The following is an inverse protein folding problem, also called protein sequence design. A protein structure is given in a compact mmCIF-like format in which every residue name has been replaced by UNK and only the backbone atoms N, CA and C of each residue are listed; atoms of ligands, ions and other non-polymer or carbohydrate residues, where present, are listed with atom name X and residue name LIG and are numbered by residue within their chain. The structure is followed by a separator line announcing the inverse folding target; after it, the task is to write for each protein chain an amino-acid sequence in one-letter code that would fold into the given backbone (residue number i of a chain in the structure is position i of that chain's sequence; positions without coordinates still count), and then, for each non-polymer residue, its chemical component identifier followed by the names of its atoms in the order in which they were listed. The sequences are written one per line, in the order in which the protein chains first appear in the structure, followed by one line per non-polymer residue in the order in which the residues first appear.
data_IF_483406538396
#
_entry.id   IF_483406538396
#
_cell.length_a   1.000
_cell.length_b   1.000
_cell.length_c   1.000
_cell.angle_alpha   90.00
_cell.angle_beta   90.00
_cell.angle_gamma   90.00
#
_symmetry.space_group_name_H-M   'P 1'
#
loop_
_entity.id
_entity.type
_entity.pdbx_description
1 polymer ?
#
# COMPACT_ATOMS: atom_id res chain seq x y z
N UNK A 1 5.84 -32.31 -2.00
CA UNK A 1 4.99 -30.91 -0.89
C UNK A 1 5.11 -30.14 -1.44
N UNK A 2 3.85 -29.74 -1.50
CA UNK A 2 3.24 -28.19 -1.89
C UNK A 2 3.93 -27.10 -0.75
N UNK A 3 4.69 -26.36 -1.43
CA UNK A 3 4.87 -25.25 -0.30
C UNK A 3 3.81 -24.25 -0.59
N UNK A 4 3.00 -24.74 0.67
CA UNK A 4 2.52 -23.31 0.94
C UNK A 4 2.96 -22.12 1.42
N UNK A 5 3.51 -21.32 0.04
CA UNK A 5 4.14 -19.63 0.29
C UNK A 5 3.24 -19.23 1.30
N UNK A 6 3.70 -18.80 2.21
CA UNK A 6 3.32 -17.79 3.32
C UNK A 6 3.31 -16.47 2.88
N UNK A 7 3.26 -16.15 2.05
CA UNK A 7 2.86 -15.35 0.70
C UNK A 7 1.99 -14.35 0.85
N UNK A 8 1.58 -12.83 1.04
CA UNK A 8 1.09 -12.33 0.91
C UNK A 8 0.84 -11.60 0.08
N UNK A 9 0.00 -11.09 -0.92
CA UNK A 9 0.13 -9.93 -2.15
C UNK A 9 -0.35 -9.20 -2.07
N UNK A 10 0.05 -7.46 -1.66
CA UNK A 10 -0.32 -6.33 -1.33
C UNK A 10 -0.20 -5.74 -2.73
N UNK A 11 -1.19 -4.99 -2.65
CA UNK A 11 -1.86 -4.02 -3.95
C UNK A 11 -1.13 -1.95 -3.23
N UNK A 12 -0.09 -1.92 -3.76
CA UNK A 12 0.71 -0.73 -3.00
C UNK A 12 0.03 0.64 -3.95
N UNK A 13 -0.03 1.95 -3.51
CA UNK A 13 -0.35 2.91 -4.38
C UNK A 13 0.39 4.34 -4.38
N UNK A 14 1.13 4.73 -4.74
CA UNK A 14 1.33 6.11 -4.73
C UNK A 14 0.97 7.31 -4.68
N UNK A 15 0.93 7.84 -3.31
CA UNK A 15 -0.58 9.21 -3.07
C UNK A 15 -0.01 9.96 -3.91
N UNK A 16 -1.38 11.05 -4.22
CA UNK A 16 -1.05 12.31 -5.48
C UNK A 16 -0.91 12.00 -7.06
N UNK A 17 -0.85 10.62 -7.33
CA UNK A 17 -0.36 10.22 -8.63
C UNK A 17 -1.68 9.46 -9.12
N UNK A 18 -1.66 9.25 -10.39
CA UNK A 18 -2.77 8.58 -11.41
C UNK A 18 -2.93 6.71 -11.19
N UNK A 19 -3.86 6.20 -12.34
CA UNK A 19 -3.86 5.14 -12.08
C UNK A 19 -2.84 4.11 -12.16
N UNK A 20 -1.66 4.73 -12.96
CA UNK A 20 -0.20 4.12 -13.61
C UNK A 20 0.47 3.89 -12.03
N UNK A 21 0.52 4.53 -10.95
CA UNK A 21 1.14 4.40 -9.60
C UNK A 21 0.20 3.20 -8.78
N UNK A 22 -0.74 2.58 -9.15
CA UNK A 22 -0.53 1.49 -8.12
C UNK A 22 0.37 0.28 -8.87
N UNK A 23 0.63 -0.64 -7.77
CA UNK A 23 1.64 -2.09 -8.05
C UNK A 23 1.06 -2.96 -7.11
N UNK A 24 1.77 -4.55 -8.06
CA UNK A 24 1.56 -5.28 -6.72
C UNK A 24 2.77 -5.52 -6.14
N UNK A 25 2.73 -6.14 -4.68
CA UNK A 25 3.95 -6.38 -4.01
C UNK A 25 3.58 -7.95 -3.66
N UNK A 26 4.66 -8.63 -3.22
CA UNK A 26 4.56 -9.92 -3.30
C UNK A 26 5.68 -10.39 -1.92
N UNK A 27 5.19 -10.60 -0.45
CA UNK A 27 6.07 -10.47 0.28
C UNK A 27 5.46 -11.85 1.18
N UNK A 28 6.88 -12.12 2.08
CA UNK A 28 6.45 -13.39 3.33
C UNK A 28 5.45 -12.41 4.20
N UNK A 29 4.27 -13.00 4.64
CA UNK A 29 3.58 -12.66 5.79
C UNK A 29 4.42 -12.50 7.59
N UNK A 30 5.69 -12.84 7.63
CA UNK A 30 6.12 -13.15 8.91
C UNK A 30 7.15 -12.10 8.65
N UNK A 31 7.53 -11.12 7.51
CA UNK A 31 8.27 -10.00 7.43
C UNK A 31 8.14 -9.40 8.26
N UNK A 32 8.52 -7.92 8.45
CA UNK A 32 8.29 -6.49 8.87
C UNK A 32 8.09 -5.89 7.81
N UNK A 33 7.49 -4.23 8.24
CA UNK A 33 7.31 -3.45 7.30
C UNK A 33 8.47 -3.20 6.67
N UNK A 34 10.16 -2.74 7.72
CA UNK A 34 10.97 -2.62 7.09
C UNK A 34 11.58 -3.81 5.61
N UNK A 35 10.79 -4.66 5.61
CA UNK A 35 11.66 -5.82 4.47
C UNK A 35 10.29 -5.52 3.51
N UNK A 36 9.14 -5.28 3.86
CA UNK A 36 8.51 -4.28 2.98
C UNK A 36 8.48 -2.80 1.83
N UNK A 37 9.32 -1.99 2.76
CA UNK A 37 10.12 -1.07 2.20
C UNK A 37 11.10 -1.55 0.81
N UNK A 38 11.69 -2.78 1.44
CA UNK A 38 12.70 -3.36 0.38
C UNK A 38 12.18 -3.75 -1.16
N UNK A 39 11.40 -4.59 -0.76
CA UNK A 39 10.67 -5.17 -1.90
C UNK A 39 9.90 -4.16 -2.62
N UNK A 40 9.12 -3.15 -2.43
CA UNK A 40 8.69 -1.85 -2.59
C UNK A 40 9.85 -1.09 -3.49
N UNK A 41 10.89 -0.93 -3.06
CA UNK A 41 11.95 -0.58 -3.81
C UNK A 41 12.66 -1.30 -4.92
N UNK A 42 12.67 -2.34 -4.68
CA UNK A 42 12.33 -2.97 -6.35
C UNK A 42 11.88 -3.30 -7.29
N UNK A 43 10.17 -3.24 -7.08
CA UNK A 43 9.23 -3.09 -7.71
C UNK A 43 8.93 -1.39 -8.60
N UNK A 44 9.73 -0.72 -7.56
CA UNK A 44 9.56 0.57 -8.31
C UNK A 44 10.52 1.49 -8.24
N UNK A 45 11.56 1.49 -9.20
CA UNK A 45 12.69 1.42 -9.11
C UNK A 45 13.07 3.61 -8.69
N UNK A 46 11.93 3.97 -9.45
CA UNK A 46 12.36 5.80 -9.02
C UNK A 46 11.90 6.26 -7.30
N UNK A 47 11.40 4.68 -6.60
CA UNK A 47 11.60 5.09 -5.33
C UNK A 47 13.14 4.46 -4.67
N UNK A 48 13.66 4.07 -5.20
CA UNK A 48 14.94 3.67 -5.12
C UNK A 48 15.76 4.25 -4.04
N UNK A 49 15.74 5.75 -4.63
CA UNK A 49 16.49 6.92 -3.99
C UNK A 49 15.84 8.05 -3.05
N UNK A 50 14.15 7.65 -3.14
CA UNK A 50 13.31 8.96 -1.83
C UNK A 50 12.99 8.16 -0.97
N UNK A 51 12.61 9.12 0.35
CA UNK A 51 12.22 8.72 0.88
C UNK A 51 10.44 8.85 1.33
N UNK A 52 10.02 7.73 1.62
CA UNK A 52 8.59 7.64 1.61
C UNK A 52 8.18 6.87 3.14
N UNK A 53 6.86 7.23 3.23
CA UNK A 53 6.10 6.65 4.65
C UNK A 53 5.10 5.50 3.62
N UNK A 54 4.89 4.67 4.70
CA UNK A 54 3.73 3.35 4.41
C UNK A 54 2.62 3.57 5.23
N UNK A 55 1.46 3.77 4.56
CA UNK A 55 0.51 3.87 5.86
C UNK A 55 -0.42 2.91 5.19
N UNK A 56 -1.32 1.71 6.03
CA UNK A 56 -2.37 0.91 6.29
C UNK A 56 -4.03 1.82 5.65
N UNK A 57 -4.29 1.09 4.52
CA UNK A 57 -5.06 1.85 4.38
C UNK A 57 -6.69 1.20 4.80
N UNK A 58 -7.51 1.83 5.75
CA UNK A 58 -8.88 1.47 6.29
C UNK A 58 -10.01 1.36 6.54
N UNK A 59 -10.25 2.15 5.05
CA UNK A 59 -11.38 2.65 4.67
C UNK A 59 -11.98 1.52 3.28
N UNK A 60 -13.76 1.77 3.45
CA UNK A 60 -13.63 0.74 1.82
C UNK A 60 -13.70 1.86 1.11
N UNK A 61 -13.38 1.64 -0.27
CA UNK A 61 -13.52 1.86 -1.25
C UNK A 61 -14.95 1.40 -2.15
N UNK A 62 -15.58 1.98 -2.43
CA UNK A 62 -16.96 1.83 -3.70
C UNK A 62 -16.41 1.87 -5.27
N UNK A 63 -16.36 0.62 -5.70
CA UNK A 63 -15.24 0.28 -6.87
C UNK A 63 -15.27 0.91 -8.35
N UNK A 64 -15.49 2.53 -8.12
CA UNK A 64 -15.48 2.82 -9.67
C UNK A 64 -14.74 4.36 -9.49
N UNK A 65 -14.30 4.94 -8.39
CA UNK A 65 -13.50 6.37 -8.20
C UNK A 65 -12.03 5.82 -8.03
N UNK A 66 -11.30 4.76 -8.10
CA UNK A 66 -10.08 4.00 -7.27
C UNK A 66 -9.10 5.16 -6.72
N UNK A 67 -8.61 5.53 -7.32
CA UNK A 67 -7.72 6.67 -7.22
C UNK A 67 -7.83 7.97 -6.88
N UNK A 68 -8.60 8.82 -7.17
CA UNK A 68 -9.49 9.92 -6.92
C UNK A 68 -10.18 9.69 -5.15
N UNK A 69 -10.79 8.38 -4.79
CA UNK A 69 -11.02 8.41 -3.74
C UNK A 69 -10.38 8.51 -2.66
N UNK A 70 -8.91 7.58 -3.36
CA UNK A 70 -7.63 7.61 -2.37
C UNK A 70 -6.79 8.93 -2.22
N UNK A 71 -6.48 10.01 -3.52
CA UNK A 71 -6.21 11.42 -3.51
C UNK A 71 -7.02 12.08 -2.67
N UNK A 72 -8.24 12.07 -2.13
CA UNK A 72 -9.19 12.80 -1.37
C UNK A 72 -9.29 12.25 0.15
N UNK A 73 -9.40 10.93 0.38
CA UNK A 73 -9.43 10.49 1.72
C UNK A 73 -7.65 11.19 2.57
N UNK A 74 -9.16 12.48 3.79
CA UNK A 74 -8.04 13.27 4.90
C UNK A 74 -7.41 11.81 5.14
N UNK A 75 -5.83 12.32 5.18
CA UNK A 75 -4.84 11.76 6.65
C UNK A 75 -5.09 10.85 7.15
N UNK A 76 -6.61 11.41 8.17
CA UNK A 76 -7.07 11.01 9.13
C UNK A 76 -7.68 9.25 8.87
N UNK A 77 -7.48 9.15 7.70
CA UNK A 77 -8.40 7.40 8.12
C UNK A 77 -7.13 6.08 7.59
N UNK A 78 -5.93 6.73 7.56
CA UNK A 78 -4.56 5.81 7.22
C UNK A 78 -3.83 6.19 8.69
N UNK A 79 -3.29 4.33 8.58
CA UNK A 79 -2.56 4.56 9.94
C UNK A 79 -1.19 4.25 9.56
N UNK A 80 -0.11 4.94 9.31
CA UNK A 80 1.44 5.03 9.48
C UNK A 80 2.02 3.46 9.90
N UNK A 81 2.96 2.77 9.00
CA UNK A 81 3.32 1.75 9.28
C UNK A 81 4.80 2.09 10.00
N UNK A 82 4.78 1.18 10.81
CA UNK A 82 6.44 1.66 10.93
C UNK A 82 6.66 0.05 11.53
N UNK A 83 8.14 0.62 11.25
CA UNK A 83 9.44 -0.47 11.81
C UNK A 83 9.49 -0.21 13.67
N UNK A 84 9.54 -1.66 13.69
CA UNK A 84 9.67 -3.22 13.48
C UNK A 84 9.10 -3.79 13.32
N UNK A 85 7.18 -3.29 13.14
CA UNK A 85 6.01 -3.99 13.26
C UNK A 85 6.03 -4.87 12.02
N UNK A 86 5.17 -6.00 12.35
CA UNK A 86 4.69 -6.66 11.35
C UNK A 86 3.51 -6.47 10.54
N UNK A 87 3.16 -7.38 9.63
CA UNK A 87 1.34 -7.15 8.97
C UNK A 87 0.81 -7.55 10.00
N UNK A 88 0.62 -8.54 10.57
CA UNK A 88 -0.29 -9.28 11.98
C UNK A 88 -1.12 -8.01 12.87
N UNK A 89 0.37 -6.98 12.95
CA UNK A 89 -0.13 -5.70 13.53
C UNK A 89 -1.44 -4.73 13.12
N UNK A 90 -0.88 -4.56 11.48
CA UNK A 90 -2.11 -3.95 10.69
C UNK A 90 -3.19 -4.55 10.28
N UNK A 91 -2.85 -6.25 9.99
CA UNK A 91 -4.13 -7.27 9.40
C UNK A 91 -5.02 -7.63 10.74
N UNK A 92 -6.14 -8.02 10.14
CA UNK A 92 -6.36 -9.09 10.86
C UNK A 92 -6.18 -10.23 10.36
N UNK A 93 -6.76 -11.73 11.38
CA UNK A 93 -6.21 -12.62 9.80
C UNK A 93 -7.36 -13.15 9.45
N UNK A 94 -8.14 -12.35 9.52
CA UNK A 94 -9.42 -12.46 8.18
C UNK A 94 -8.71 -12.06 7.05
N UNK A 95 -8.22 -10.70 7.13
CA UNK A 95 -7.72 -9.81 6.08
C UNK A 95 -6.13 -10.15 5.80
N UNK A 96 -4.62 -11.14 6.48
CA UNK A 96 -4.11 -12.09 6.20
C UNK A 96 -4.60 -13.37 5.32
N UNK A 97 -5.53 -14.09 5.38
CA UNK A 97 -6.14 -15.02 4.97
C UNK A 97 -6.72 -14.10 3.59
N UNK A 98 -7.37 -13.41 3.07
CA UNK A 98 -7.61 -12.59 2.45
C UNK A 98 -6.50 -12.27 1.16
N UNK A 99 -5.37 -11.54 1.84
CA UNK A 99 -4.18 -11.13 1.04
C UNK A 99 -2.96 -12.41 0.45
N UNK A 100 -3.19 -13.68 1.13
CA UNK A 100 -2.75 -14.88 0.82
C UNK A 100 -3.40 -15.54 -0.67
N UNK A 101 -4.62 -15.04 -0.61
CA UNK A 101 -5.23 -15.25 -1.92
C UNK A 101 -4.43 -14.64 -3.39
N UNK A 102 -4.33 -14.88 -3.62
CA UNK A 102 -3.49 -14.21 -5.68
C UNK A 102 -4.54 -13.72 -6.11
N UNK A 103 -4.90 -12.18 -5.26
CA UNK A 103 -5.77 -11.27 -6.35
C UNK A 103 -4.82 -10.34 -7.36
N UNK A 104 -5.32 -11.19 -8.93
CA UNK A 104 -4.75 -10.60 -9.43
C UNK A 104 -5.10 -8.93 -9.49
N UNK A 105 -3.99 -8.30 -9.61
CA UNK A 105 -4.29 -6.91 -9.99
C UNK A 105 -4.84 -6.05 -11.03
N UNK A 106 -5.39 -7.24 -12.20
CA UNK A 106 -6.37 -6.84 -12.66
C UNK A 106 -6.93 -8.08 -12.94
N UNK A 107 -8.15 -7.45 -12.54
CA UNK A 107 -9.63 -8.28 -13.20
C UNK A 107 -9.78 -7.46 -14.93
N UNK A 108 -9.00 -8.70 -15.56
CA UNK A 108 -9.93 -8.44 -17.17
C UNK A 108 -11.35 -8.17 -16.97
N UNK A 109 -11.54 -7.05 -17.65
CA UNK A 109 -12.89 -5.59 -17.30
C UNK A 109 -12.67 -4.46 -16.46
N UNK A 110 -11.14 -4.35 -16.34
CA UNK A 110 -10.61 -2.48 -16.51
C UNK A 110 -11.24 -2.09 -14.85
N UNK A 111 -11.53 -3.55 -13.88
CA UNK A 111 -11.93 -3.11 -12.37
C UNK A 111 -10.56 -3.59 -11.93
N UNK A 112 -10.02 -2.26 -10.88
CA UNK A 112 -8.72 -2.41 -10.14
C UNK A 112 -9.04 -3.00 -9.48
N UNK A 113 -8.18 -4.15 -8.58
CA UNK A 113 -8.37 -4.51 -7.02
C UNK A 113 -7.97 -3.69 -5.92
N UNK A 114 -8.84 -3.97 -4.30
CA UNK A 114 -8.91 -2.73 -3.22
C UNK A 114 -7.25 -2.32 -3.05
N UNK A 115 -6.80 -1.03 -3.01
CA UNK A 115 -5.25 -0.61 -2.51
C UNK A 115 -5.77 -0.61 -1.06
N UNK A 116 -4.58 -1.66 -0.85
CA UNK A 116 -4.06 -2.19 0.40
C UNK A 116 -3.09 -1.38 1.15
N UNK A 117 -1.92 -0.94 0.80
CA UNK A 117 -0.91 0.44 1.52
C UNK A 117 -0.69 1.82 0.29
N UNK A 118 -0.28 2.67 1.09
CA UNK A 118 -0.68 4.19 0.73
C UNK A 118 0.76 4.43 0.91
N UNK A 119 0.93 4.49 -0.03
CA UNK A 119 3.11 5.17 -0.24
C UNK A 119 2.87 6.64 -0.28
N UNK A 120 3.09 7.24 0.48
CA UNK A 120 3.54 8.73 0.66
C UNK A 120 4.90 9.11 0.59
N UNK A 121 5.34 10.11 -0.71
CA UNK A 121 6.58 10.58 -0.54
C UNK A 121 6.92 11.53 0.11
N UNK A 122 7.55 11.72 0.75
CA UNK A 122 8.33 12.23 2.36
C UNK A 122 8.42 14.15 1.50
N UNK A 123 8.69 14.05 0.35
CA UNK A 123 8.69 15.72 -0.41
C UNK A 123 7.72 16.22 -0.54
N UNK A 124 6.30 15.50 -0.33
CA UNK A 124 4.79 15.76 -0.50
C UNK A 124 4.35 16.19 0.79
N UNK A 125 4.62 15.36 1.75
CA UNK A 125 4.41 15.49 2.94
C UNK A 125 4.74 16.59 4.15
N UNK A 126 5.49 17.17 3.04
CA UNK A 126 6.60 18.40 3.35
C UNK A 126 5.82 19.40 3.76
N UNK A 127 5.34 19.74 1.93
CA UNK A 127 4.94 20.72 1.26
C UNK A 127 2.72 20.90 2.28
N UNK A 128 2.35 20.06 2.44
CA UNK A 128 0.94 19.70 3.14
C UNK A 128 1.11 20.38 4.40
N UNK A 129 2.28 20.52 4.98
CA UNK A 129 2.58 21.29 6.78
C UNK A 129 3.64 22.60 6.25
N UNK A 130 4.05 23.43 5.38
CA UNK A 130 4.01 24.53 5.17
C UNK A 130 2.63 25.00 4.63
N UNK A 131 1.95 24.45 3.55
CA UNK A 131 0.87 25.32 3.44
C UNK A 131 0.01 25.37 4.59
N UNK A 132 -0.27 24.87 5.66
CA UNK A 132 -1.05 25.12 6.93
C UNK A 132 0.08 27.04 7.20
N UNK A 133 -0.46 27.99 6.21
CA UNK A 133 -0.17 29.17 6.27
C UNK A 133 -1.68 29.74 7.84
N UNK A 134 -0.44 30.16 8.62
CA UNK A 134 -1.52 30.69 9.70
C UNK A 134 -1.18 32.24 9.24
#
# INVERSE_FOLDING_TARGET
MSFTTNNIHLVCFIHGETGRDIFPVVIDNNSTIKNLEVEIRKVWQDLSKKNFNLYVRKFKQPNHGLVNTVNTTKKKQEELMESPNKFTYYYSAKDIKGLKKNLSYLQYDGKIGPIHIIIYLQEVLEKDLEDTGL
#
